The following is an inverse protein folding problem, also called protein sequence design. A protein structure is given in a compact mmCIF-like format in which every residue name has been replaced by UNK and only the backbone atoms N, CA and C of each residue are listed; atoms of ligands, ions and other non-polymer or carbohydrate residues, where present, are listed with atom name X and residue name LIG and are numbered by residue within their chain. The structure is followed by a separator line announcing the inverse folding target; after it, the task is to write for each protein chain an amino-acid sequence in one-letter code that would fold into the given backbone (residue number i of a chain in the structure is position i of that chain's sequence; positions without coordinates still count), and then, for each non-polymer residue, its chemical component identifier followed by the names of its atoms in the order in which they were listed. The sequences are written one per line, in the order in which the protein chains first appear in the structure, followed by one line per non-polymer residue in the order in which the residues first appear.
data_IF_531294060858
#
_entry.id   IF_531294060858
#
_cell.length_a   1.000
_cell.length_b   1.000
_cell.length_c   1.000
_cell.angle_alpha   90.00
_cell.angle_beta   90.00
_cell.angle_gamma   90.00
#
_symmetry.space_group_name_H-M   'P 1'
#
loop_
_entity.id
_entity.type
_entity.pdbx_description
1 polymer ?
#
# COMPACT_ATOMS: atom_id res chain seq x y z
N UNK A 1 -10.31 22.20 -36.09
CA UNK A 1 -11.51 21.83 -36.78
C UNK A 1 -11.82 20.28 -36.21
N UNK A 2 -12.81 20.13 -35.53
CA UNK A 2 -13.69 18.57 -35.66
C UNK A 2 -12.77 17.19 -35.85
N UNK A 3 -13.39 16.52 -34.94
CA UNK A 3 -14.18 15.52 -34.39
C UNK A 3 -14.13 14.84 -32.85
N UNK A 4 -15.10 14.70 -32.39
CA UNK A 4 -15.57 13.48 -31.27
C UNK A 4 -15.29 12.01 -32.00
N UNK A 5 -14.90 11.08 -31.04
CA UNK A 5 -15.67 9.93 -31.13
C UNK A 5 -15.59 8.90 -29.71
N UNK A 6 -16.24 9.07 -28.94
CA UNK A 6 -16.50 8.41 -28.08
C UNK A 6 -16.84 6.98 -28.23
N UNK A 7 -15.90 6.14 -27.43
CA UNK A 7 -16.58 5.23 -27.14
C UNK A 7 -16.79 4.35 -25.64
N UNK A 8 -18.32 3.79 -25.69
CA UNK A 8 -18.88 3.67 -24.38
C UNK A 8 -19.25 2.16 -24.02
N UNK A 9 -18.80 1.39 -23.55
CA UNK A 9 -19.14 0.25 -22.50
C UNK A 9 -19.94 0.28 -21.27
N UNK A 10 -21.32 0.20 -21.43
CA UNK A 10 -22.22 -0.39 -20.68
C UNK A 10 -22.16 -2.14 -20.32
N UNK A 11 -22.37 -2.47 -19.62
CA UNK A 11 -22.41 -3.73 -19.00
C UNK A 11 -23.67 -3.47 -18.00
N UNK A 12 -24.96 -3.97 -18.76
CA UNK A 12 -26.38 -4.38 -17.40
C UNK A 12 -26.28 -5.25 -17.14
N UNK A 13 -26.32 -6.11 -16.10
CA UNK A 13 -26.96 -7.27 -15.44
C UNK A 13 -28.39 -6.75 -14.64
N UNK A 14 -29.36 -7.36 -15.32
CA UNK A 14 -30.69 -7.21 -14.38
C UNK A 14 -30.80 -8.23 -14.00
N UNK A 15 -31.22 -7.77 -12.38
CA UNK A 15 -31.97 -8.65 -11.54
C UNK A 15 -33.07 -8.48 -10.87
N UNK A 16 -34.02 -9.41 -11.41
CA UNK A 16 -35.31 -9.48 -11.20
C UNK A 16 -35.62 -9.70 -9.44
N UNK A 17 -35.97 -9.11 -8.83
CA UNK A 17 -36.83 -9.38 -7.87
C UNK A 17 -38.00 -9.25 -7.15
N UNK A 18 -38.69 -10.20 -7.54
CA UNK A 18 -39.90 -10.20 -6.49
C UNK A 18 -40.05 -10.51 -5.20
N UNK A 19 -41.21 -9.27 -4.70
CA UNK A 19 -41.67 -8.71 -3.19
C UNK A 19 -42.69 -9.83 -2.99
N UNK A 20 -42.52 -10.49 -1.39
CA UNK A 20 -43.52 -11.42 -0.96
C UNK A 20 -43.70 -10.64 0.19
N UNK A 21 -44.78 -10.02 0.46
CA UNK A 21 -45.60 -9.59 1.78
C UNK A 21 -44.99 -10.35 2.51
N UNK A 22 -44.75 -9.93 3.89
CA UNK A 22 -44.59 -10.27 5.20
C UNK A 22 -45.49 -9.87 6.26
N UNK A 23 -46.93 -10.57 6.40
CA UNK A 23 -47.77 -10.17 7.52
C UNK A 23 -46.98 -9.98 8.64
N UNK A 24 -47.36 -8.50 9.49
CA UNK A 24 -47.18 -8.54 10.92
C UNK A 24 -48.20 -9.66 11.82
N UNK A 25 -47.85 -10.44 12.65
CA UNK A 25 -48.41 -11.21 13.58
C UNK A 25 -47.80 -10.54 14.74
N UNK A 26 -48.58 -9.68 15.76
CA UNK A 26 -48.47 -9.96 17.02
C UNK A 26 -48.48 -11.50 18.10
N UNK A 27 -47.70 -11.74 18.69
CA UNK A 27 -47.82 -12.97 19.83
C UNK A 27 -47.00 -12.47 21.17
N UNK A 28 -47.56 -12.44 22.15
CA UNK A 28 -47.01 -12.56 23.64
C UNK A 28 -46.09 -13.32 24.16
N UNK A 29 -45.67 -12.49 25.05
CA UNK A 29 -44.41 -13.08 26.36
C UNK A 29 -45.04 -14.68 26.85
N UNK A 30 -44.02 -15.58 26.66
CA UNK A 30 -44.40 -16.50 27.78
C UNK A 30 -42.44 -17.16 28.06
N UNK A 31 -42.34 -16.51 28.85
CA UNK A 31 -41.05 -16.87 29.44
C UNK A 31 -40.66 -18.69 29.85
N UNK A 32 -40.08 -19.41 28.87
CA UNK A 32 -39.58 -20.83 29.47
C UNK A 32 -38.67 -20.95 29.59
N UNK A 33 -37.30 -20.79 30.63
CA UNK A 33 -36.02 -21.65 30.60
C UNK A 33 -36.02 -23.33 30.62
N UNK A 34 -35.55 -23.16 29.09
CA UNK A 34 -35.07 -24.59 29.15
C UNK A 34 -34.00 -24.43 27.98
N UNK A 35 -32.54 -24.60 28.74
CA UNK A 35 -31.24 -24.44 28.71
C UNK A 35 -31.02 -25.92 27.35
N UNK A 36 -31.27 -25.02 26.34
CA UNK A 36 -30.67 -25.80 25.16
C UNK A 36 -29.19 -25.02 24.66
N UNK A 37 -28.25 -25.96 24.78
CA UNK A 37 -27.15 -25.62 23.72
C UNK A 37 -27.24 -25.75 22.35
N UNK A 38 -27.35 -24.20 22.16
CA UNK A 38 -27.21 -23.04 20.68
C UNK A 38 -26.19 -23.47 20.09
N UNK A 39 -25.65 -24.42 19.12
CA UNK A 39 -24.43 -24.08 18.37
C UNK A 39 -24.75 -22.88 17.59
N UNK A 40 -23.84 -22.02 18.12
CA UNK A 40 -23.71 -20.53 17.28
C UNK A 40 -23.21 -21.10 15.82
N UNK A 41 -23.52 -21.33 15.02
CA UNK A 41 -22.89 -21.14 12.96
C UNK A 41 -21.67 -20.16 13.83
N UNK A 42 -20.51 -20.26 13.42
CA UNK A 42 -20.04 -19.23 13.15
C UNK A 42 -19.84 -18.84 11.69
N UNK A 43 -20.49 -17.32 11.04
CA UNK A 43 -20.52 -16.67 10.02
C UNK A 43 -18.92 -16.64 9.82
N UNK A 44 -18.89 -16.94 8.69
CA UNK A 44 -17.60 -16.53 8.18
C UNK A 44 -17.48 -14.96 8.06
N UNK A 45 -16.47 -14.55 8.94
CA UNK A 45 -17.01 -12.68 8.89
C UNK A 45 -16.32 -12.37 7.05
N UNK A 46 -16.78 -11.85 6.69
CA UNK A 46 -16.19 -11.41 4.90
C UNK A 46 -15.03 -10.50 5.56
N UNK A 47 -14.21 -10.47 5.07
CA UNK A 47 -13.13 -9.57 5.44
C UNK A 47 -13.13 -8.40 4.51
N UNK A 48 -14.08 -7.27 4.68
CA UNK A 48 -14.44 -5.86 3.98
C UNK A 48 -13.50 -5.35 4.09
N UNK A 49 -12.70 -4.89 3.41
CA UNK A 49 -11.67 -4.09 3.02
C UNK A 49 -12.06 -2.37 3.47
N UNK A 50 -12.09 -2.24 4.59
CA UNK A 50 -12.23 -0.98 5.72
C UNK A 50 -12.52 0.28 5.37
N UNK A 51 -13.19 0.98 4.69
CA UNK A 51 -13.08 2.40 3.80
C UNK A 51 -12.36 3.20 5.37
N UNK A 52 -10.94 3.20 5.32
CA UNK A 52 -10.80 4.03 6.16
C UNK A 52 -10.41 5.63 5.01
N UNK A 53 -10.35 6.46 5.77
CA UNK A 53 -9.40 7.38 4.80
C UNK A 53 -8.25 7.49 4.91
N UNK A 54 -7.34 8.39 3.96
CA UNK A 54 -5.82 7.80 3.84
C UNK A 54 -5.25 8.63 4.54
N UNK A 55 -4.71 8.71 5.42
CA UNK A 55 -3.78 9.46 6.02
C UNK A 55 -2.51 9.32 6.03
N UNK A 56 -1.89 10.95 6.21
CA UNK A 56 -0.59 11.04 5.42
C UNK A 56 0.24 11.36 4.71
N UNK A 57 -0.95 10.90 3.58
CA UNK A 57 -0.89 11.34 2.42
C UNK A 57 -0.14 13.01 1.99
N UNK A 58 0.58 13.12 1.58
CA UNK A 58 1.25 14.28 0.99
C UNK A 58 1.38 14.44 -1.13
N UNK A 59 0.92 15.35 -1.10
CA UNK A 59 1.08 14.75 -2.90
C UNK A 59 2.38 15.95 -3.62
N UNK A 60 3.16 16.52 -2.63
CA UNK A 60 4.80 16.57 -2.73
C UNK A 60 5.54 16.00 -2.44
N UNK A 61 5.54 14.86 -1.99
CA UNK A 61 6.34 13.77 -0.78
C UNK A 61 5.23 12.68 -0.54
N UNK A 62 5.38 12.01 -1.74
CA UNK A 62 4.33 10.51 -1.70
C UNK A 62 5.62 9.74 -1.11
N UNK A 63 6.65 9.74 -1.27
CA UNK A 63 7.54 8.79 -0.59
C UNK A 63 9.07 9.64 -0.74
N UNK A 64 9.56 9.14 -0.04
CA UNK A 64 11.38 10.11 -0.04
C UNK A 64 12.08 9.33 -1.25
N UNK A 65 12.86 10.23 -1.23
CA UNK A 65 14.07 9.80 -2.26
C UNK A 65 15.06 8.97 -1.50
N UNK A 66 15.30 8.72 -0.55
CA UNK A 66 16.17 7.83 0.68
C UNK A 66 15.30 6.55 0.31
N UNK A 67 13.86 6.44 0.86
CA UNK A 67 13.05 5.62 0.73
C UNK A 67 13.19 4.59 -0.97
N UNK A 68 12.79 5.22 -2.02
CA UNK A 68 12.23 5.33 -3.21
C UNK A 68 13.43 4.12 -3.55
N UNK A 69 14.85 4.89 -3.42
CA UNK A 69 16.14 4.35 -3.95
C UNK A 69 16.82 3.80 -3.02
N UNK A 70 16.26 3.46 -2.15
CA UNK A 70 17.21 2.44 -1.62
C UNK A 70 16.67 1.04 -1.62
N UNK A 71 17.51 0.37 -2.54
CA UNK A 71 17.65 -1.05 -2.99
C UNK A 71 17.67 -2.26 -1.69
N UNK A 72 18.31 -1.86 -0.79
CA UNK A 72 18.67 -2.81 -0.01
C UNK A 72 17.53 -3.30 0.68
N UNK A 73 16.17 -2.87 0.75
CA UNK A 73 14.70 -2.93 1.57
C UNK A 73 14.76 -4.47 1.44
N UNK A 74 14.94 -5.39 0.68
CA UNK A 74 14.32 -6.62 0.43
C UNK A 74 15.65 -7.62 -0.31
N UNK A 75 16.34 -8.63 -0.11
CA UNK A 75 16.37 -9.99 -0.51
C UNK A 75 15.22 -10.82 -1.11
N UNK A 76 15.55 -11.63 -2.49
CA UNK A 76 15.00 -12.21 -3.20
C UNK A 76 13.84 -13.21 -1.97
N UNK A 77 14.53 -13.56 -1.16
CA UNK A 77 14.18 -14.59 -0.41
C UNK A 77 12.49 -14.09 0.43
N UNK A 78 13.01 -12.37 0.72
CA UNK A 78 11.88 -11.70 1.61
C UNK A 78 10.73 -11.02 0.38
N UNK A 79 11.08 -10.57 -0.81
CA UNK A 79 10.22 -10.82 -1.81
C UNK A 79 9.24 -11.95 -2.20
N UNK A 80 9.92 -13.36 -1.94
CA UNK A 80 9.30 -14.50 -2.40
C UNK A 80 8.53 -14.97 -0.75
N UNK A 81 8.88 -15.06 0.49
CA UNK A 81 8.48 -15.17 1.40
C UNK A 81 7.12 -14.16 1.44
N UNK A 82 7.10 -12.93 1.20
CA UNK A 82 6.02 -11.96 1.19
C UNK A 82 4.79 -12.24 0.13
N UNK A 83 5.12 -12.59 -1.20
CA UNK A 83 4.35 -12.80 -2.15
C UNK A 83 3.60 -14.21 -1.52
N UNK A 84 4.06 -15.22 -1.09
CA UNK A 84 3.49 -16.29 -0.37
C UNK A 84 2.90 -15.89 0.81
N UNK A 85 2.79 -14.93 1.50
CA UNK A 85 1.64 -14.28 2.57
C UNK A 85 1.00 -13.74 1.78
N UNK A 86 0.85 -13.06 0.95
CA UNK A 86 -0.45 -12.54 -0.16
C UNK A 86 -1.70 -13.08 -1.10
N UNK A 87 -0.59 -14.33 -0.98
CA UNK A 87 -1.45 -15.58 -2.23
C UNK A 87 -1.26 -16.98 -1.74
N UNK A 88 -1.95 -17.88 -0.65
CA UNK A 88 -1.90 -18.96 -0.47
C UNK A 88 -2.18 -19.83 -1.09
N UNK A 89 -3.70 -19.73 -2.39
CA UNK A 89 -3.62 -20.86 -3.27
C UNK A 89 -3.85 -20.28 -4.50
N UNK A 90 -3.50 -20.64 -5.51
CA UNK A 90 -3.80 -20.60 -6.90
C UNK A 90 -4.85 -20.93 -7.50
N UNK A 91 -5.52 -20.33 -8.34
CA UNK A 91 -6.36 -20.97 -9.03
C UNK A 91 -5.91 -22.20 -10.16
N UNK A 92 -6.57 -23.38 -10.24
CA UNK A 92 -6.19 -24.13 -10.78
C UNK A 92 -5.85 -23.95 -12.49
N UNK A 93 -4.98 -24.10 -12.98
CA UNK A 93 -4.97 -23.79 -14.17
C UNK A 93 -4.26 -22.57 -14.36
N UNK A 94 -3.71 -21.82 -13.59
CA UNK A 94 -3.17 -20.70 -13.70
C UNK A 94 -1.91 -20.33 -12.97
N UNK A 95 -1.20 -19.63 -12.92
CA UNK A 95 0.38 -19.48 -12.23
C UNK A 95 0.42 -18.25 -11.73
N UNK A 96 0.46 -18.05 -10.21
CA UNK A 96 0.58 -17.05 -9.69
C UNK A 96 1.98 -16.30 -9.29
N UNK A 97 2.38 -15.23 -8.84
CA UNK A 97 3.17 -14.43 -8.66
C UNK A 97 4.41 -15.18 -8.09
N UNK A 98 4.12 -15.60 -7.11
CA UNK A 98 4.67 -16.63 -5.81
C UNK A 98 5.24 -17.62 -6.98
N UNK A 99 4.25 -18.14 -7.60
CA UNK A 99 4.83 -19.37 -8.68
C UNK A 99 5.63 -19.07 -10.14
N UNK A 100 5.48 -17.92 -10.40
CA UNK A 100 5.95 -17.67 -11.73
C UNK A 100 7.45 -17.82 -11.72
N UNK A 101 7.57 -18.03 -12.87
CA UNK A 101 9.12 -18.35 -13.59
C UNK A 101 9.14 -18.07 -14.81
N UNK A 102 10.69 -17.69 -15.14
CA UNK A 102 11.22 -17.26 -16.26
C UNK A 102 12.22 -17.42 -16.61
N UNK A 103 12.74 -17.48 -18.01
CA UNK A 103 14.17 -17.67 -18.26
C UNK A 103 14.40 -15.98 -18.66
N UNK A 104 15.59 -15.25 -18.30
CA UNK A 104 15.75 -14.03 -18.53
C UNK A 104 16.98 -14.07 -19.55
N UNK A 105 17.10 -12.80 -20.25
CA UNK A 105 17.83 -12.56 -20.97
C UNK A 105 19.39 -11.97 -20.13
N UNK A 106 20.66 -12.02 -21.03
CA UNK A 106 21.61 -10.88 -20.43
C UNK A 106 21.14 -9.66 -20.88
N UNK A 107 21.22 -8.89 -20.08
CA UNK A 107 21.51 -7.18 -20.40
C UNK A 107 22.52 -6.19 -19.99
N UNK A 108 23.12 -5.59 -21.24
CA UNK A 108 24.06 -5.17 -20.95
C UNK A 108 23.99 -3.79 -19.89
N UNK A 109 24.99 -3.22 -19.41
CA UNK A 109 24.95 -2.00 -18.17
C UNK A 109 25.04 -0.87 -18.90
N UNK A 110 24.22 0.09 -18.55
CA UNK A 110 24.18 1.66 -19.52
C UNK A 110 24.08 2.54 -18.09
N UNK A 111 23.96 3.67 -18.74
CA UNK A 111 23.83 5.12 -17.59
C UNK A 111 22.76 4.72 -16.21
N UNK A 112 21.87 3.92 -16.56
CA UNK A 112 20.78 3.66 -15.25
C UNK A 112 21.16 2.80 -14.29
N UNK A 113 20.99 1.51 -14.92
CA UNK A 113 21.52 0.09 -14.43
C UNK A 113 22.59 -0.02 -15.24
N UNK A 114 22.96 -1.58 -13.97
CA UNK A 114 24.73 -1.89 -14.05
C UNK A 114 24.71 -3.21 -14.97
N UNK A 115 23.77 -3.49 -15.35
CA UNK A 115 23.44 -4.98 -16.20
C UNK A 115 22.59 -5.47 -15.72
N UNK A 116 22.36 -6.81 -16.24
CA UNK A 116 21.54 -7.87 -15.63
C UNK A 116 22.82 -9.34 -16.29
N UNK A 117 22.77 -10.25 -15.59
CA UNK A 117 23.04 -11.39 -16.03
C UNK A 117 21.76 -12.47 -16.04
N UNK A 118 21.84 -12.72 -17.13
CA UNK A 118 20.59 -13.69 -17.72
C UNK A 118 20.48 -15.38 -16.51
N UNK A 119 19.73 -15.80 -16.33
CA UNK A 119 19.27 -17.01 -15.75
C UNK A 119 18.35 -17.99 -16.15
N UNK A 120 18.30 -19.64 -16.31
CA UNK A 120 17.00 -20.07 -16.45
C UNK A 120 16.29 -20.26 -15.44
N UNK A 121 15.12 -20.39 -15.30
CA UNK A 121 13.63 -21.08 -14.46
C UNK A 121 13.93 -19.87 -12.80
N UNK A 122 14.71 -18.47 -13.35
CA UNK A 122 14.29 -17.44 -12.58
C UNK A 122 12.63 -17.01 -11.93
N UNK A 123 12.73 -16.93 -10.41
CA UNK A 123 10.93 -16.65 -9.95
C UNK A 123 11.02 -14.83 -10.12
N UNK A 124 9.75 -14.86 -9.66
CA UNK A 124 9.52 -13.58 -10.09
C UNK A 124 10.29 -12.52 -8.67
N UNK A 125 10.35 -13.40 -7.34
CA UNK A 125 11.08 -12.37 -6.47
C UNK A 125 12.52 -12.41 -6.83
N UNK A 126 13.04 -13.06 -7.55
CA UNK A 126 14.69 -13.11 -7.64
C UNK A 126 14.88 -12.35 -8.82
N UNK A 127 13.56 -12.11 -9.98
CA UNK A 127 14.34 -10.89 -10.87
C UNK A 127 13.92 -9.83 -10.28
N UNK A 128 12.44 -9.38 -9.62
CA UNK A 128 12.69 -8.01 -8.80
C UNK A 128 13.49 -7.72 -7.69
N UNK A 129 14.01 -8.73 -7.10
CA UNK A 129 15.61 -8.36 -6.51
C UNK A 129 16.55 -7.84 -7.30
N UNK A 130 16.86 -8.53 -8.07
CA UNK A 130 17.97 -8.55 -9.04
C UNK A 130 17.98 -7.27 -10.22
N UNK A 131 16.53 -6.92 -10.77
CA UNK A 131 16.74 -5.34 -11.28
C UNK A 131 16.56 -4.31 -10.40
N UNK A 132 16.13 -4.52 -8.99
CA UNK A 132 16.41 -3.85 -7.96
C UNK A 132 17.73 -3.19 -7.66
N UNK A 133 18.45 -4.15 -7.50
CA UNK A 133 20.43 -4.05 -7.75
C UNK A 133 20.81 -3.88 -8.71
N UNK A 134 20.54 -3.55 -9.76
CA UNK A 134 21.39 -3.20 -11.19
C UNK A 134 20.61 -1.86 -10.81
N UNK A 135 19.28 -1.76 -10.73
CA UNK A 135 19.06 0.05 -11.47
C UNK A 135 19.07 0.92 -10.17
N UNK A 136 19.04 0.25 -9.07
CA UNK A 136 19.20 1.11 -7.85
C UNK A 136 17.92 1.72 -7.43
N UNK A 137 16.75 0.97 -7.00
CA UNK A 137 15.24 0.89 -7.21
C UNK A 137 15.09 0.22 -5.62
N UNK A 138 14.14 0.75 -4.57
CA UNK A 138 13.59 0.00 -3.71
C UNK A 138 12.91 -1.19 -4.33
N UNK A 139 12.97 -2.54 -3.92
CA UNK A 139 12.86 -3.85 -4.45
C UNK A 139 10.70 -3.33 -3.44
N UNK A 140 10.37 -2.98 -2.91
CA UNK A 140 8.96 -2.48 -2.29
C UNK A 140 8.51 -1.77 -3.16
N UNK A 141 8.99 -0.78 -4.11
CA UNK A 141 8.24 -0.06 -4.42
C UNK A 141 7.77 -0.74 -6.36
N UNK A 142 9.06 -1.86 -6.80
CA UNK A 142 8.60 -2.68 -7.90
C UNK A 142 7.29 -3.51 -7.45
N UNK A 143 7.26 -3.79 -6.00
CA UNK A 143 6.34 -4.66 -5.97
C UNK A 143 4.92 -4.32 -5.31
N UNK A 144 5.12 -2.54 -5.09
CA UNK A 144 3.52 -2.23 -4.87
C UNK A 144 3.17 -1.34 -6.17
N UNK A 145 4.13 -1.27 -7.13
CA UNK A 145 3.55 -0.85 -8.33
C UNK A 145 3.01 -2.09 -9.31
N UNK A 146 3.38 -3.21 -9.07
CA UNK A 146 2.91 -4.67 -9.67
C UNK A 146 1.08 -5.17 -9.41
N UNK A 147 0.74 -4.28 -7.72
CA UNK A 147 -0.24 -4.35 -7.67
C UNK A 147 -1.30 -3.67 -7.99
N UNK A 148 -0.93 -1.86 -8.19
CA UNK A 148 -1.37 -1.12 -8.48
C UNK A 148 -1.55 -1.28 -10.33
N UNK A 149 -0.93 -1.46 -10.56
CA UNK A 149 -1.05 -1.61 -11.98
C UNK A 149 -1.75 -2.90 -12.73
N UNK A 150 -1.47 -4.01 -12.25
CA UNK A 150 -2.18 -5.29 -12.74
C UNK A 150 -2.73 -5.87 -11.45
N UNK A 151 -2.84 -5.78 -10.13
CA UNK A 151 -3.41 -6.58 -9.00
C UNK A 151 -2.60 -7.55 -8.75
N UNK A 152 -1.40 -7.65 -9.23
CA UNK A 152 -0.76 -9.28 -9.89
C UNK A 152 0.09 -9.81 -8.22
N UNK A 153 0.20 -8.79 -7.49
CA UNK A 153 0.38 -9.49 -6.43
C UNK A 153 -0.61 -10.17 -5.64
N UNK A 154 -1.48 -9.54 -5.48
CA UNK A 154 -3.08 -10.81 -4.74
C UNK A 154 -3.65 -11.38 -5.63
N UNK A 155 -3.11 -11.46 -6.76
CA UNK A 155 -4.02 -11.99 -7.79
C UNK A 155 -3.97 -13.90 -7.90
N UNK A 156 -5.38 -14.60 -7.72
CA UNK A 156 -5.48 -15.67 -7.35
C UNK A 156 -5.45 -16.37 -9.35
N UNK A 157 -5.70 -15.73 -10.09
CA UNK A 157 -5.75 -16.37 -11.50
C UNK A 157 -5.36 -15.23 -12.47
N UNK A 158 -4.17 -14.98 -12.43
CA UNK A 158 -3.46 -13.93 -13.86
C UNK A 158 -3.26 -14.39 -14.63
N UNK A 159 -4.19 -13.64 -15.82
CA UNK A 159 -3.68 -14.59 -16.65
C UNK A 159 -2.44 -13.41 -17.90
N UNK A 160 -1.77 -14.66 -18.66
CA UNK A 160 -0.47 -14.30 -19.37
C UNK A 160 -0.40 -13.06 -19.67
N UNK A 161 -1.58 -12.41 -20.07
CA UNK A 161 -1.22 -10.74 -20.71
C UNK A 161 -0.75 -9.88 -19.65
N UNK A 162 -1.47 -9.82 -18.01
CA UNK A 162 -0.61 -9.21 -17.31
C UNK A 162 0.89 -9.48 -16.69
N UNK A 163 1.38 -10.33 -16.97
CA UNK A 163 2.74 -10.60 -16.96
C UNK A 163 3.18 -10.07 -18.28
N UNK A 164 2.60 -10.43 -19.28
CA UNK A 164 3.28 -9.45 -20.44
C UNK A 164 3.33 -8.04 -20.21
N UNK A 165 2.47 -7.25 -19.90
CA UNK A 165 2.44 -5.93 -19.11
C UNK A 165 2.19 -5.30 -17.90
N UNK A 166 3.62 -6.11 -17.20
CA UNK A 166 3.10 -5.67 -15.88
C UNK A 166 3.04 -4.59 -15.14
N UNK A 167 3.68 -3.75 -15.84
CA UNK A 167 3.98 -2.30 -15.44
C UNK A 167 3.86 -1.41 -16.66
N UNK A 168 3.00 -2.02 -17.58
CA UNK A 168 2.76 -0.92 -18.94
C UNK A 168 3.96 -0.36 -19.54
N UNK A 169 5.10 -0.85 -19.79
CA UNK A 169 5.86 -0.68 -20.31
C UNK A 169 5.79 -0.86 -21.59
N UNK A 170 6.67 0.43 -22.80
CA UNK A 170 6.70 0.25 -24.07
C UNK A 170 4.82 -0.03 -24.40
N UNK A 171 3.71 0.37 -23.97
CA UNK A 171 2.50 0.02 -23.86
C UNK A 171 1.72 1.18 -23.88
N UNK A 172 1.66 2.28 -24.91
CA UNK A 172 0.75 3.58 -25.28
C UNK A 172 -0.70 3.19 -25.70
N UNK A 173 -1.46 3.87 -24.58
CA UNK A 173 -2.81 3.78 -25.00
C UNK A 173 -3.65 4.32 -26.39
N UNK A 174 -3.02 4.63 -27.02
CA UNK A 174 -3.00 4.93 -28.66
C UNK A 174 -2.44 3.80 -29.70
N UNK A 175 -1.86 2.87 -28.93
CA UNK A 175 -1.05 1.61 -29.84
C UNK A 175 -0.94 0.39 -29.00
N UNK A 176 -0.73 -0.61 -30.27
CA UNK A 176 -0.29 -1.96 -29.10
C UNK A 176 0.88 -1.64 -28.46
N UNK A 177 1.25 -2.72 -27.42
CA UNK A 177 2.70 -2.78 -26.87
C UNK A 177 3.70 -3.06 -27.55
N UNK A 178 4.74 -2.30 -27.75
CA UNK A 178 6.09 -2.98 -28.42
C UNK A 178 6.58 -4.25 -27.85
N UNK A 179 6.37 -5.39 -28.84
CA UNK A 179 6.57 -6.69 -28.16
C UNK A 179 8.23 -6.67 -27.52
N UNK A 180 8.66 -5.92 -27.70
CA UNK A 180 10.12 -6.03 -27.39
C UNK A 180 10.41 -5.36 -25.86
N UNK A 181 9.02 -5.49 -25.04
CA UNK A 181 9.41 -5.12 -23.48
C UNK A 181 8.34 -6.17 -22.86
N UNK A 182 7.67 -7.08 -23.92
CA UNK A 182 6.27 -8.07 -23.64
C UNK A 182 7.18 -9.11 -22.68
N UNK A 183 6.82 -9.64 -21.25
CA UNK A 183 7.27 -10.49 -20.34
C UNK A 183 7.77 -9.85 -19.13
N UNK A 184 7.38 -10.29 -18.31
CA UNK A 184 7.58 -10.03 -16.60
C UNK A 184 8.95 -9.39 -16.30
N UNK A 185 9.87 -9.77 -17.21
CA UNK A 185 11.37 -9.32 -16.54
C UNK A 185 11.30 -8.39 -17.56
N UNK A 186 11.45 -7.72 -18.76
CA UNK A 186 11.16 -6.80 -19.31
C UNK A 186 10.16 -5.58 -18.83
N UNK A 187 8.85 -5.65 -18.13
CA UNK A 187 8.29 -5.15 -17.49
C UNK A 187 9.23 -4.37 -16.07
N UNK A 188 9.36 -5.62 -15.47
CA UNK A 188 10.34 -4.83 -13.98
C UNK A 188 11.55 -4.19 -14.86
N UNK A 189 12.61 -5.04 -15.25
CA UNK A 189 13.88 -4.07 -15.57
C UNK A 189 13.64 -2.78 -16.51
N UNK A 190 12.66 -2.79 -17.62
CA UNK A 190 12.34 -1.35 -17.90
C UNK A 190 11.38 -0.52 -17.30
N UNK A 191 10.10 -0.74 -16.02
CA UNK A 191 10.04 -0.09 -15.43
C UNK A 191 11.04 0.54 -14.25
N UNK A 192 12.08 -0.19 -13.80
CA UNK A 192 13.24 0.27 -12.78
C UNK A 192 14.08 1.31 -13.55
N UNK A 193 14.29 0.90 -14.85
CA UNK A 193 15.21 1.93 -15.72
C UNK A 193 14.60 2.92 -16.11
N UNK A 194 13.27 3.46 -16.20
CA UNK A 194 12.29 4.32 -16.50
C UNK A 194 12.16 5.35 -15.30
N UNK A 195 12.11 4.79 -14.05
CA UNK A 195 12.24 5.08 -13.05
C UNK A 195 13.77 6.26 -12.61
N UNK A 196 14.82 5.67 -12.73
CA UNK A 196 16.02 6.36 -12.85
C UNK A 196 15.89 7.48 -14.18
N UNK A 197 15.36 7.21 -15.26
CA UNK A 197 15.69 8.57 -16.30
C UNK A 197 14.50 9.33 -15.60
N UNK A 198 13.02 9.16 -15.17
CA UNK A 198 12.48 10.07 -14.98
C UNK A 198 13.09 11.01 -13.58
N UNK A 199 13.89 10.35 -12.62
CA UNK A 199 14.89 10.87 -11.52
C UNK A 199 16.12 11.56 -11.97
N UNK A 200 16.21 11.47 -13.23
CA UNK A 200 17.88 12.39 -13.84
C UNK A 200 17.86 13.54 -13.98
N UNK A 201 16.49 13.90 -14.59
CA UNK A 201 15.52 15.69 -14.70
C UNK A 201 16.35 16.06 -16.05
N UNK A 202 16.94 14.81 -16.77
CA UNK A 202 17.44 15.93 -17.99
C UNK A 202 16.64 15.88 -19.25
N UNK A 203 15.48 15.09 -19.23
CA UNK A 203 14.57 14.86 -20.19
C UNK A 203 13.01 14.91 -19.85
N UNK A 204 13.15 15.08 -18.66
CA UNK A 204 11.59 15.37 -18.41
C UNK A 204 11.55 16.54 -17.00
N UNK A 205 10.56 17.84 -16.95
CA UNK A 205 11.04 18.88 -16.10
C UNK A 205 9.80 19.29 -16.22
N UNK A 206 8.56 18.93 -16.42
CA UNK A 206 7.36 19.45 -15.64
C UNK A 206 6.69 18.97 -14.46
N UNK A 207 7.45 18.09 -14.05
CA UNK A 207 7.10 17.91 -12.41
C UNK A 207 8.46 17.85 -11.36
N UNK A 208 9.42 18.75 -12.08
CA UNK A 208 10.94 18.77 -11.27
C UNK A 208 10.75 19.03 -10.14
N UNK A 209 11.34 18.75 -9.29
CA UNK A 209 11.38 18.96 -7.45
C UNK A 209 12.16 20.52 -7.50
N UNK A 210 12.07 20.82 -6.60
CA UNK A 210 11.47 22.32 -5.51
C UNK A 210 11.08 23.44 -6.40
N UNK A 211 9.83 23.30 -6.99
CA UNK A 211 8.71 23.76 -7.69
C UNK A 211 7.63 23.63 -7.91
N UNK A 212 6.50 24.56 -7.70
CA UNK A 212 5.03 24.46 -7.13
C UNK A 212 4.41 24.04 -9.00
N UNK A 213 3.75 23.17 -9.13
CA UNK A 213 3.04 22.50 -10.46
C UNK A 213 2.09 22.21 -10.21
N UNK A 214 0.51 22.95 -10.93
CA UNK A 214 -0.73 22.23 -11.23
C UNK A 214 -0.95 21.13 -12.02
N UNK A 215 -0.87 19.85 -10.70
CA UNK A 215 -1.43 18.87 -11.03
C UNK A 215 -2.93 18.11 -11.50
N UNK A 216 -3.27 18.11 -12.24
CA UNK A 216 -4.86 17.55 -12.60
C UNK A 216 -5.13 16.75 -11.82
N UNK A 217 -6.76 16.59 -11.69
CA UNK A 217 -6.64 15.54 -10.80
C UNK A 217 -7.43 14.30 -11.73
N UNK A 218 -7.33 14.29 -13.02
CA UNK A 218 -8.12 13.88 -13.65
C UNK A 218 -7.47 13.64 -15.47
N UNK A 219 -7.83 12.88 -16.69
CA UNK A 219 -7.25 13.28 -17.62
C UNK A 219 -8.13 14.49 -18.46
N UNK A 220 -9.66 14.33 -17.61
CA UNK A 220 -10.41 15.25 -18.18
C UNK A 220 -10.35 16.16 -17.43
N UNK A 221 -9.42 17.74 -18.43
CA UNK A 221 -8.77 19.03 -17.36
C UNK A 221 -9.93 19.67 -16.81
N UNK A 222 -11.48 18.95 -17.21
CA UNK A 222 -12.71 20.16 -16.68
C UNK A 222 -12.71 19.75 -15.20
N UNK A 223 -12.11 18.69 -14.86
CA UNK A 223 -12.43 18.00 -13.35
C UNK A 223 -11.04 18.64 -12.28
N UNK A 224 -10.27 19.82 -12.94
CA UNK A 224 -9.63 20.92 -12.49
C UNK A 224 -8.45 20.07 -11.69
N UNK A 225 -7.35 21.25 -11.09
CA UNK A 225 -6.37 20.73 -10.65
C UNK A 225 -5.99 21.42 -9.47
N UNK A 226 -5.11 21.23 -8.38
CA UNK A 226 -4.26 22.25 -7.76
C UNK A 226 -2.80 21.99 -7.75
N UNK A 227 -2.47 23.37 -6.72
CA UNK A 227 -0.80 23.67 -6.50
C UNK A 227 -0.34 22.58 -5.90
N UNK A 228 0.66 21.50 -6.14
CA UNK A 228 1.62 20.71 -5.32
C UNK A 228 3.18 21.28 -5.68
N UNK A 229 3.41 21.89 -4.60
CA UNK A 229 5.33 21.56 -4.50
C UNK A 229 5.83 20.08 -4.00
N UNK A 230 6.86 19.61 -5.19
CA UNK A 230 6.88 19.02 -5.22
C UNK A 230 8.94 18.62 -5.05
N UNK A 231 8.88 17.91 -3.90
CA UNK A 231 9.96 18.00 -2.38
C UNK A 231 10.80 17.66 -3.31
N UNK A 232 10.86 16.28 -3.70
CA UNK A 232 12.06 15.21 -4.09
C UNK A 232 11.73 14.24 -5.57
N UNK A 233 12.91 13.54 -6.44
CA UNK A 233 12.63 12.99 -7.32
C UNK A 233 11.79 12.05 -7.09
N UNK A 234 11.50 11.26 -6.19
CA UNK A 234 10.68 9.94 -6.15
C UNK A 234 9.31 10.33 -6.35
N UNK A 235 9.00 11.27 -5.80
CA UNK A 235 7.36 11.96 -5.91
C UNK A 235 7.37 12.38 -7.57
N UNK A 236 8.50 13.76 -7.69
CA UNK A 236 8.28 13.54 -9.21
C UNK A 236 8.31 12.37 -10.46
N UNK A 237 9.03 11.58 -10.28
CA UNK A 237 9.13 9.93 -10.82
C UNK A 237 7.46 9.29 -10.90
N UNK A 238 6.68 9.27 -9.83
CA UNK A 238 5.07 9.28 -9.63
C UNK A 238 4.52 9.59 -10.54
N UNK A 239 4.49 11.00 -10.62
CA UNK A 239 3.80 11.64 -11.58
C UNK A 239 4.40 11.88 -12.79
N UNK A 240 5.73 11.47 -13.30
CA UNK A 240 5.83 11.03 -14.53
C UNK A 240 5.16 9.70 -15.10
N UNK A 241 4.91 8.67 -14.01
CA UNK A 241 4.70 7.69 -14.35
C UNK A 241 2.82 7.29 -14.17
N UNK A 242 2.24 8.21 -13.44
CA UNK A 242 0.77 8.75 -13.37
C UNK A 242 0.29 10.02 -13.06
N UNK A 243 0.47 10.53 -14.20
CA UNK A 243 0.16 12.02 -14.37
C UNK A 243 -1.08 13.32 -13.14
N UNK A 244 -1.86 12.09 -12.29
CA UNK A 244 -2.63 13.13 -11.47
C UNK A 244 -3.04 12.67 -9.93
N UNK A 245 -3.21 13.95 -9.31
CA UNK A 245 -2.83 13.66 -8.22
C UNK A 245 -4.74 13.52 -7.40
N UNK A 246 -4.22 12.31 -6.20
CA UNK A 246 -6.21 12.22 -6.29
C UNK A 246 -6.94 13.78 -5.54
N UNK A 247 -8.31 13.66 -5.99
CA UNK A 247 -8.74 14.56 -5.09
C UNK A 247 -9.30 14.13 -4.01
N UNK A 248 -9.72 14.71 -3.14
CA UNK A 248 -10.59 15.28 -1.47
C UNK A 248 -11.32 13.60 -1.31
N UNK A 249 -12.43 13.43 -3.01
CA UNK A 249 -13.53 12.09 -2.67
C UNK A 249 -12.28 10.74 -2.63
N UNK A 250 -11.21 11.10 -3.86
CA UNK A 250 -10.49 9.72 -4.01
C UNK A 250 -9.87 9.70 -2.45
N UNK A 251 -9.09 10.68 -1.65
CA UNK A 251 -8.57 10.24 -0.45
C UNK A 251 -9.48 10.00 0.35
N UNK A 252 -10.86 9.93 0.75
CA UNK A 252 -11.88 9.86 1.55
C UNK A 252 -11.98 8.13 1.48
N UNK A 253 -12.17 7.65 0.03
CA UNK A 253 -12.33 6.40 -0.48
C UNK A 253 -11.79 5.26 0.49
N UNK A 254 -10.34 5.81 0.67
CA UNK A 254 -9.43 4.70 1.40
C UNK A 254 -8.83 3.98 1.00
N UNK A 255 -9.29 2.78 0.15
CA UNK A 255 -8.72 2.32 -1.01
C UNK A 255 -10.21 1.80 -1.85
N UNK A 256 -11.21 2.16 -1.57
CA UNK A 256 -12.37 1.71 -2.58
C UNK A 256 -12.47 2.93 -3.35
N UNK A 257 -13.41 2.96 -4.63
CA UNK A 257 -13.90 4.07 -5.34
C UNK A 257 -14.68 4.83 -4.59
N UNK A 258 -14.32 6.27 -5.08
CA UNK A 258 -15.11 7.70 -5.11
C UNK A 258 -15.91 6.97 -5.67
N UNK A 259 -17.41 7.73 -5.28
CA UNK A 259 -18.70 8.08 -6.14
C UNK A 259 -18.12 9.94 -6.98
N UNK A 260 -17.17 9.77 -7.48
CA UNK A 260 -17.02 10.91 -7.93
C UNK A 260 -16.10 10.64 -9.26
N UNK A 261 -16.53 11.34 -10.70
CA UNK A 261 -15.60 11.05 -12.05
C UNK A 261 -14.53 11.52 -12.22
N UNK A 262 -14.21 12.45 -11.43
CA UNK A 262 -13.06 13.64 -11.08
C UNK A 262 -11.78 12.58 -10.15
N UNK A 263 -11.80 11.59 -10.19
CA UNK A 263 -11.48 10.91 -8.97
C UNK A 263 -9.84 9.93 -9.52
N UNK A 264 -9.03 9.97 -9.39
CA UNK A 264 -7.67 8.92 -9.82
C UNK A 264 -7.15 8.79 -8.62
N UNK A 265 -6.66 7.26 -8.58
CA UNK A 265 -6.35 7.01 -7.84
C UNK A 265 -5.04 6.19 -7.73
N UNK A 266 -3.81 6.27 -8.59
CA UNK A 266 -2.76 5.70 -9.02
C UNK A 266 -1.83 6.18 -8.13
N UNK A 267 -1.41 7.64 -7.77
CA UNK A 267 -0.33 7.61 -6.82
C UNK A 267 -1.28 7.39 -5.07
N UNK A 268 -2.57 7.51 -4.98
CA UNK A 268 -3.21 6.80 -3.58
C UNK A 268 -2.70 6.04 -3.26
N UNK A 269 -3.34 4.67 -4.22
CA UNK A 269 -3.08 3.20 -4.54
C UNK A 269 -1.43 3.21 -3.97
N UNK A 270 -0.23 3.61 -4.75
CA UNK A 270 0.64 3.20 -4.24
C UNK A 270 1.00 3.46 -2.99
N UNK A 271 0.53 4.91 -2.67
CA UNK A 271 1.02 5.21 -0.99
C UNK A 271 0.60 4.75 -0.16
N UNK A 272 -0.63 4.03 -0.15
CA UNK A 272 -1.82 3.33 0.73
C UNK A 272 -1.02 2.05 0.45
N UNK A 273 -0.85 1.17 -0.55
CA UNK A 273 -0.47 -0.24 -0.58
C UNK A 273 1.38 -0.23 0.21
N UNK A 274 2.17 0.97 -0.42
CA UNK A 274 3.39 1.31 0.27
C UNK A 274 3.77 1.22 1.70
N UNK A 275 2.42 2.21 2.41
CA UNK A 275 2.10 2.66 3.99
C UNK A 275 1.81 1.22 4.75
N UNK A 276 0.71 0.57 4.23
CA UNK A 276 -0.27 -0.65 4.07
C UNK A 276 1.11 -1.84 4.34
N UNK A 277 1.99 -2.32 3.39
CA UNK A 277 2.91 -3.79 3.34
C UNK A 277 4.46 -3.14 4.19
N UNK A 278 4.92 -1.95 4.06
CA UNK A 278 5.89 -1.96 4.47
C UNK A 278 6.27 -0.54 5.76
N UNK A 279 4.94 0.38 5.55
CA UNK A 279 5.33 1.02 7.12
C UNK A 279 6.21 2.07 6.70
N UNK A 280 7.23 2.09 6.14
CA UNK A 280 7.94 4.00 6.33
C UNK A 280 7.92 4.17 4.52
N UNK A 281 7.03 5.57 4.01
CA UNK A 281 6.71 6.50 3.28
C UNK A 281 8.64 7.45 3.39
N UNK A 282 8.88 8.17 4.18
CA UNK A 282 9.76 8.85 4.62
C UNK A 282 10.65 8.18 5.51
N UNK A 283 12.39 8.35 4.92
CA UNK A 283 13.56 7.87 5.68
C UNK A 283 13.16 8.94 6.84
N UNK A 284 12.72 9.80 7.22
CA UNK A 284 12.49 10.67 8.38
C UNK A 284 11.17 10.28 9.20
N UNK A 285 10.59 9.90 8.66
CA UNK A 285 9.30 9.31 9.42
C UNK A 285 9.82 8.68 10.76
N UNK A 286 9.04 9.03 12.01
CA UNK A 286 9.11 8.00 13.05
C UNK A 286 8.51 6.25 12.62
N UNK A 287 9.32 5.76 13.51
CA UNK A 287 9.07 4.45 13.10
C UNK A 287 8.39 3.87 14.94
N UNK A 288 7.54 2.13 14.48
CA UNK A 288 7.19 1.92 15.56
C UNK A 288 6.78 0.58 15.71
N UNK A 289 6.35 0.06 16.17
CA UNK A 289 6.03 -1.41 16.20
C UNK A 289 4.96 -1.49 17.18
N UNK A 290 3.89 -2.21 17.31
CA UNK A 290 2.64 -2.88 18.50
C UNK A 290 3.49 -4.35 18.87
N UNK A 291 4.34 -4.63 19.69
CA UNK A 291 4.58 -5.88 20.08
C UNK A 291 3.35 -6.72 21.28
N UNK A 292 2.67 -6.04 21.86
CA UNK A 292 1.56 -6.80 22.54
C UNK A 292 0.76 -5.94 22.99
N UNK A 293 -0.67 -6.55 22.78
CA UNK A 293 -1.98 -6.21 22.87
C UNK A 293 -2.52 -7.17 23.65
N UNK A 294 -3.11 -7.16 24.81
CA UNK A 294 -3.82 -8.07 25.88
C UNK A 294 -4.61 -7.30 26.23
N UNK A 295 -5.84 -8.08 26.22
CA UNK A 295 -7.18 -7.83 27.25
C UNK A 295 -6.81 -8.59 29.06
N UNK A 296 -7.10 -7.25 29.59
CA UNK A 296 -7.11 -8.05 31.61
C UNK A 296 -8.36 -7.50 31.62
N UNK A 297 -8.72 -8.08 33.29
CA UNK A 297 -9.64 -7.83 33.28
C UNK A 297 -9.32 -6.37 33.46
N UNK A 298 -10.75 -5.53 33.39
CA UNK A 298 -10.75 -4.34 33.46
C UNK A 298 -9.78 -3.26 32.99
N UNK A 299 -8.57 -3.76 32.35
CA UNK A 299 -7.73 -3.37 31.38
C UNK A 299 -7.59 -3.50 30.12
N UNK A 300 -7.17 -2.74 29.24
CA UNK A 300 -6.10 -3.30 27.90
C UNK A 300 -4.74 -3.00 28.23
N UNK A 301 -3.85 -3.79 27.53
CA UNK A 301 -2.46 -3.54 27.79
C UNK A 301 -1.66 -3.32 26.85
N UNK A 302 -1.37 -2.91 26.27
CA UNK A 302 -0.78 -2.18 24.82
C UNK A 302 1.09 -2.25 24.87
N UNK A 303 1.76 -2.96 24.58
CA UNK A 303 3.16 -2.61 23.87
C UNK A 303 3.61 -2.73 22.91
N UNK A 304 4.76 -1.75 22.70
CA UNK A 304 5.57 -1.20 21.33
C UNK A 304 6.33 -0.68 21.65
N UNK A 305 7.43 -0.49 20.79
CA UNK A 305 8.36 0.31 20.62
C UNK A 305 8.00 1.70 19.41
N UNK A 306 8.27 2.97 19.72
CA UNK A 306 8.59 4.01 18.92
C UNK A 306 9.89 4.10 18.80
N UNK A 307 10.16 5.33 17.76
CA UNK A 307 11.82 5.98 17.55
C UNK A 307 11.58 7.07 16.16
N UNK A 308 12.65 7.91 16.49
CA UNK A 308 12.82 8.89 15.51
C UNK A 308 14.13 8.81 14.64
N UNK A 309 14.77 7.59 13.35
CA UNK A 309 16.13 8.08 13.69
C UNK A 309 16.78 9.52 13.25
N UNK A 310 15.93 10.54 13.38
CA UNK A 310 16.56 11.70 12.79
C UNK A 310 16.82 12.21 14.05
N UNK A 311 15.90 11.82 15.50
CA UNK A 311 15.41 12.91 16.80
C UNK A 311 15.79 11.72 18.18
N UNK A 312 17.50 11.87 18.67
CA UNK A 312 17.89 10.63 20.15
C UNK A 312 16.89 10.82 21.25
N UNK A 313 16.00 11.79 20.81
CA UNK A 313 14.64 12.11 22.01
C UNK A 313 13.12 11.24 21.93
N UNK A 314 12.83 10.97 23.13
CA UNK A 314 11.30 10.31 23.35
C UNK A 314 10.04 10.97 22.18
N UNK A 315 9.94 10.36 21.53
CA UNK A 315 8.42 10.49 20.58
C UNK A 315 7.32 10.57 21.49
N UNK A 316 6.09 11.42 21.50
CA UNK A 316 4.61 11.01 21.99
C UNK A 316 4.50 9.75 20.84
N UNK A 317 3.52 9.25 21.51
CA UNK A 317 2.75 7.88 20.87
C UNK A 317 1.16 8.16 21.83
N UNK A 318 0.34 7.84 20.13
CA UNK A 318 -1.19 7.76 20.74
C UNK A 318 -1.80 6.41 20.83
N UNK A 319 -2.45 5.77 21.53
CA UNK A 319 -3.18 4.87 21.47
C UNK A 319 -4.37 5.08 22.06
N UNK A 320 -5.29 4.63 20.64
CA UNK A 320 -6.69 4.83 20.41
C UNK A 320 -7.47 3.29 20.64
N UNK A 321 -8.44 3.38 21.82
CA UNK A 321 -9.42 2.05 22.17
C UNK A 321 -10.81 2.77 22.06
N UNK A 322 -11.18 1.79 20.97
CA UNK A 322 -12.77 2.34 20.55
C UNK A 322 -12.93 3.94 20.73
N UNK A 323 -12.56 4.61 19.92
CA UNK A 323 -12.10 6.03 19.31
C UNK A 323 -11.21 7.07 20.47
N UNK A 324 -10.99 6.40 21.74
CA UNK A 324 -10.30 7.47 22.33
C UNK A 324 -9.29 7.16 22.70
N UNK A 325 -8.14 7.99 21.86
CA UNK A 325 -6.89 8.67 22.10
C UNK A 325 -5.91 8.84 23.98
N UNK A 326 -5.40 7.61 24.09
CA UNK A 326 -4.48 8.13 24.92
C UNK A 326 -3.26 8.72 24.43
N UNK A 327 -2.72 9.68 25.04
CA UNK A 327 -0.76 10.08 24.90
C UNK A 327 -0.23 8.75 25.88
N UNK A 328 0.71 8.65 25.20
CA UNK A 328 1.96 8.58 26.16
C UNK A 328 3.29 8.63 25.15
N UNK A 329 3.87 8.80 26.22
CA UNK A 329 5.64 8.91 25.65
C UNK A 329 6.24 7.51 25.43
N UNK A 330 7.35 7.21 24.28
CA UNK A 330 8.13 6.08 24.11
C UNK A 330 9.69 6.48 24.58
N UNK A 331 9.48 6.39 25.88
CA UNK A 331 10.33 6.93 26.74
C UNK A 331 11.47 6.10 27.31
N UNK A 332 11.27 4.39 27.11
CA UNK A 332 11.93 3.49 27.58
C UNK A 332 12.54 3.11 27.08
N UNK A 333 14.27 2.61 27.04
CA UNK A 333 15.08 2.42 26.05
C UNK A 333 15.20 0.73 25.86
N UNK A 334 15.62 0.67 24.82
CA UNK A 334 15.69 -0.98 24.54
C UNK A 334 17.02 -0.95 23.52
N UNK A 335 17.74 -1.60 23.75
CA UNK A 335 19.73 -1.82 23.22
C UNK A 335 19.03 -2.55 21.93
N UNK A 336 17.99 -3.68 22.39
CA UNK A 336 17.90 -4.86 21.15
C UNK A 336 17.26 -4.29 20.04
N UNK A 337 16.46 -3.06 19.99
CA UNK A 337 15.66 -2.50 18.94
C UNK A 337 16.78 -1.43 18.36
N UNK A 338 17.39 -1.15 19.01
CA UNK A 338 19.17 -0.15 18.52
C UNK A 338 19.64 -0.84 17.50
N UNK A 339 19.90 -2.22 18.03
CA UNK A 339 20.79 -3.05 16.89
C UNK A 339 20.55 -3.48 15.95
N UNK A 340 19.04 -3.52 16.06
CA UNK A 340 18.62 -4.11 14.66
C UNK A 340 18.35 -3.01 13.68
N UNK A 341 17.96 -1.84 13.20
CA UNK A 341 17.63 -0.92 12.80
C UNK A 341 18.78 0.71 12.74
N UNK A 342 19.42 0.61 11.51
CA UNK A 342 20.70 1.16 11.81
C UNK A 342 20.12 2.99 11.60
N UNK A 343 21.04 3.57 12.18
CA UNK A 343 20.70 5.25 12.59
C UNK A 343 18.88 5.22 13.96
N UNK A 344 18.42 4.27 13.92
CA UNK A 344 17.64 4.57 15.06
C UNK A 344 18.76 4.73 16.33
N UNK A 345 18.58 5.86 16.97
CA UNK A 345 19.57 5.63 18.54
C UNK A 345 19.07 4.76 19.43
N UNK A 346 19.50 5.41 21.10
CA UNK A 346 18.28 4.38 21.51
C UNK A 346 17.22 4.02 21.33
N UNK A 347 16.42 3.16 20.81
CA UNK A 347 15.02 3.27 20.80
C UNK A 347 14.15 3.23 21.70
N UNK A 348 13.24 3.92 22.13
CA UNK A 348 12.43 3.85 22.83
C UNK A 348 11.28 2.95 23.08
N UNK A 349 10.83 2.47 23.72
CA UNK A 349 9.67 2.03 24.07
C UNK A 349 8.68 2.39 24.85
N UNK A 350 7.47 2.73 24.42
CA UNK A 350 6.47 2.58 25.05
C UNK A 350 5.76 2.14 25.54
N UNK A 351 5.01 1.96 26.77
CA UNK A 351 4.42 0.87 27.50
C UNK A 351 3.30 1.91 28.35
N UNK A 352 1.60 1.09 27.83
CA UNK A 352 0.76 1.94 28.15
C UNK A 352 -0.18 0.80 28.51
N UNK A 353 -0.93 1.03 29.82
CA UNK A 353 -2.05 0.41 30.67
C UNK A 353 -3.35 1.32 30.38
N UNK A 354 -4.65 0.61 29.98
CA UNK A 354 -5.81 1.45 29.84
C UNK A 354 -6.85 0.50 30.43
N UNK A 355 -8.00 1.29 31.24
CA UNK A 355 -9.18 1.37 31.76
C UNK A 355 -9.79 0.50 30.94
N UNK A 356 -10.61 -0.57 31.24
CA UNK A 356 -11.51 -1.47 30.40
C UNK A 356 -12.72 0.15 30.18
N UNK A 357 -13.07 0.67 29.22
CA UNK A 357 -14.32 1.43 28.66
C UNK A 357 -15.66 0.46 28.17
N UNK A 358 -16.67 0.40 28.92
CA UNK A 358 -17.48 -0.61 28.87
C UNK A 358 -17.85 -0.07 27.40
N UNK A 359 -17.93 -1.26 26.50
CA UNK A 359 -18.29 -1.34 25.18
C UNK A 359 -17.12 -1.19 23.93
N UNK A 360 -16.16 -1.70 23.67
CA UNK A 360 -14.89 -1.68 22.27
C UNK A 360 -15.07 -3.00 21.71
N UNK A 361 -15.44 -2.11 20.27
CA UNK A 361 -15.83 -3.61 18.96
C UNK A 361 -13.99 -3.67 18.22
N UNK A 362 -13.39 -2.93 18.70
CA UNK A 362 -12.29 -2.21 17.90
C UNK A 362 -11.12 -1.63 18.64
N UNK A 363 -9.62 -1.89 18.43
CA UNK A 363 -8.30 -1.32 19.23
C UNK A 363 -7.48 -1.02 17.67
N UNK A 364 -7.07 0.27 17.96
CA UNK A 364 -6.15 0.96 16.93
C UNK A 364 -4.82 1.72 17.32
N UNK A 365 -3.80 1.14 17.80
CA UNK A 365 -2.65 2.27 17.81
C UNK A 365 -2.22 3.28 16.58
N UNK A 366 -1.56 4.54 17.22
CA UNK A 366 -1.62 5.16 15.93
C UNK A 366 -0.48 6.37 16.38
N UNK A 367 0.79 6.22 15.99
CA UNK A 367 1.71 7.11 16.71
C UNK A 367 1.70 8.63 16.36
N UNK A 368 2.27 9.47 16.76
CA UNK A 368 2.56 10.62 16.51
C UNK A 368 3.80 11.37 17.05
N UNK A 369 5.09 11.87 16.35
CA UNK A 369 6.04 12.97 16.40
C UNK A 369 5.74 13.72 17.08
N UNK A 370 6.25 14.87 18.07
CA UNK A 370 5.64 16.34 18.14
C UNK A 370 6.56 17.32 17.48
N UNK A 371 7.84 16.65 17.10
CA UNK A 371 9.15 17.22 16.11
C UNK A 371 9.01 16.99 14.33
N UNK A 372 8.00 16.35 14.52
CA UNK A 372 7.87 16.58 12.55
C UNK A 372 6.83 15.86 12.10
N UNK A 373 6.10 16.03 10.75
CA UNK A 373 4.78 15.74 10.91
C UNK A 373 4.79 14.39 9.75
N UNK A 374 4.52 13.59 10.87
CA UNK A 374 4.26 11.73 10.38
C UNK A 374 3.16 11.29 11.47
N UNK A 375 2.90 10.49 10.76
CA UNK A 375 1.63 9.55 11.25
C UNK A 375 2.50 8.19 11.08
N UNK A 376 2.39 7.14 11.91
CA UNK A 376 2.77 5.64 11.86
C UNK A 376 1.32 4.85 11.54
N UNK A 377 1.27 4.33 10.21
CA UNK A 377 -0.09 3.52 10.13
C UNK A 377 -0.88 2.58 11.24
N UNK A 378 -1.45 2.16 11.13
CA UNK A 378 -2.18 1.77 12.08
C UNK A 378 -2.13 0.21 11.83
N UNK A 379 -1.41 0.01 12.58
CA UNK A 379 -1.56 -1.96 13.31
C UNK A 379 -3.21 -1.84 13.78
N UNK A 380 -4.11 -2.97 12.89
CA UNK A 380 -5.14 -3.25 12.93
C UNK A 380 -5.20 -4.50 13.97
N UNK A 381 -5.59 -4.82 15.06
CA UNK A 381 -5.38 -6.26 16.04
C UNK A 381 -7.37 -6.17 15.99
N UNK A 382 -7.74 -6.97 15.15
CA UNK A 382 -9.39 -7.37 15.44
C UNK A 382 -9.15 -8.67 16.43
N UNK A 383 -9.51 -8.62 17.28
CA UNK A 383 -9.64 -10.01 17.90
C UNK A 383 -10.95 -10.19 18.97
N UNK A 384 -11.97 -10.37 18.09
CA UNK A 384 -13.37 -10.60 18.49
C UNK A 384 -13.24 -11.81 19.78
N UNK A 385 -13.73 -10.80 21.16
CA UNK A 385 -13.92 -11.65 22.28
C UNK A 385 -15.03 -11.11 22.88
N UNK A 386 -16.01 -11.89 23.10
CA UNK A 386 -17.03 -11.54 24.15
C UNK A 386 -16.71 -11.67 25.35
#
# INVERSE_FOLDING_TARGET
MARFVTVLVAVTAVVVGTVAPVTAATASATVSTTAGLARTSVGTAQSGIVKTAVTGFNPGNIISDAVFFNKNTMSAADIQAFFNGKVASCQSGYVCLKDARQNTPNRPADQYCSGYSGAPNESAATIIYRVAQSCGINPQVLVVMLQKEQGLVTHTWPSQWRYDMALGQGCPDTAPCDPAFAGFFYQIYGAARQMQIYAEGRWFQWYAPGNTWNILYHPNANCGRSPVYIENKATAALYYYTPYQPNAAALAAGYGEANNACSSYGNRNFYNYFTDWFGVNHADDPIGNVEVLEANPGEFRVVGWAGDVNSPNPIQVHVYVGGVGIPTVANIERPDVAYTIQGLGAGEVFLSRFPRLAQVHSTCASMRSTSARGLIPRSTASRLMR
#
